data_IF_928143705279
#
_entry.id   IF_928143705279
#
_cell.length_a   1.000
_cell.length_b   1.000
_cell.length_c   1.000
_cell.angle_alpha   90.00
_cell.angle_beta   90.00
_cell.angle_gamma   90.00
#
_symmetry.space_group_name_H-M   'P 1'
#
loop_
_entity.id
_entity.type
_entity.pdbx_description
1 polymer ?
#
# COMPACT_ATOMS: atom_id res chain seq x y z
N UNK A 1 -21.71 -32.71 7.63
CA UNK A 1 -22.08 -31.59 8.89
C UNK A 1 -21.24 -30.78 8.79
N UNK A 2 -20.46 -30.00 8.23
CA UNK A 2 -19.34 -29.17 8.74
C UNK A 2 -19.99 -27.89 9.55
N UNK A 3 -19.11 -27.51 10.92
CA UNK A 3 -19.11 -27.00 12.00
C UNK A 3 -19.37 -25.43 11.47
N UNK A 4 -20.54 -24.58 11.91
CA UNK A 4 -20.55 -23.50 11.39
C UNK A 4 -19.54 -22.87 12.58
N UNK A 5 -18.78 -22.32 12.25
CA UNK A 5 -17.55 -22.35 12.82
C UNK A 5 -18.13 -21.01 13.40
N UNK A 6 -18.01 -21.06 15.00
CA UNK A 6 -18.58 -18.97 15.46
C UNK A 6 -17.93 -18.47 15.31
N UNK A 7 -18.58 -17.26 13.54
CA UNK A 7 -18.25 -16.39 13.39
C UNK A 7 -18.29 -15.20 14.30
N UNK A 8 -17.47 -15.20 15.64
CA UNK A 8 -17.07 -14.31 16.58
C UNK A 8 -16.51 -12.70 15.55
N UNK A 9 -16.90 -12.50 14.53
CA UNK A 9 -16.81 -11.14 13.55
C UNK A 9 -16.10 -10.23 14.39
N UNK A 10 -14.98 -9.40 14.15
CA UNK A 10 -14.80 -8.35 15.03
C UNK A 10 -15.61 -7.29 14.36
N UNK A 11 -15.90 -6.22 14.96
CA UNK A 11 -16.49 -5.31 15.00
C UNK A 11 -15.85 -3.65 15.07
N UNK A 12 -15.73 -2.72 14.21
CA UNK A 12 -15.28 -1.33 14.80
C UNK A 12 -15.81 -0.48 14.38
N UNK A 13 -15.88 0.72 15.32
CA UNK A 13 -16.81 1.93 14.59
C UNK A 13 -15.80 2.72 14.77
N UNK A 14 -15.84 3.52 13.23
CA UNK A 14 -15.11 4.61 12.65
C UNK A 14 -16.06 5.96 12.61
N UNK A 15 -15.93 6.87 13.25
CA UNK A 15 -16.67 7.58 13.64
C UNK A 15 -18.21 7.52 13.91
N UNK A 16 -19.16 8.14 12.77
CA UNK A 16 -20.61 7.21 12.97
C UNK A 16 -20.91 5.74 11.68
N UNK A 17 -19.93 5.46 11.60
CA UNK A 17 -20.25 4.09 10.74
C UNK A 17 -19.37 3.19 11.90
N UNK A 18 -20.11 1.72 11.55
CA UNK A 18 -19.95 0.48 11.74
C UNK A 18 -19.23 -0.22 10.94
N UNK A 19 -18.75 -0.98 11.23
CA UNK A 19 -17.79 -1.81 10.42
C UNK A 19 -17.34 -3.32 10.73
N UNK A 20 -17.89 -4.30 9.69
CA UNK A 20 -17.58 -5.89 10.16
C UNK A 20 -16.15 -6.18 9.41
N UNK A 21 -15.47 -6.76 10.21
CA UNK A 21 -13.90 -7.41 9.84
C UNK A 21 -14.83 -9.40 9.00
N UNK A 22 -14.56 -8.88 7.76
CA UNK A 22 -14.72 -10.60 7.51
C UNK A 22 -13.73 -10.78 6.72
N UNK A 23 -13.67 -12.56 6.17
CA UNK A 23 -12.50 -13.11 5.52
C UNK A 23 -13.89 -13.13 4.31
N UNK A 24 -13.25 -12.81 3.01
CA UNK A 24 -14.13 -12.66 1.69
C UNK A 24 -13.17 -13.84 1.15
N UNK A 25 -13.65 -14.98 0.75
CA UNK A 25 -13.17 -15.94 -0.14
C UNK A 25 -13.07 -15.48 -1.44
N UNK A 26 -11.78 -16.01 -1.88
CA UNK A 26 -11.71 -15.66 -3.41
C UNK A 26 -11.53 -16.98 -4.32
N UNK A 27 -11.58 -16.93 -5.48
CA UNK A 27 -11.18 -17.76 -6.51
C UNK A 27 -10.65 -18.99 -6.23
N UNK A 28 -8.86 -18.40 -6.02
CA UNK A 28 -8.18 -19.33 -5.60
C UNK A 28 -8.24 -20.19 -4.89
N UNK A 29 -9.33 -20.19 -3.57
CA UNK A 29 -9.62 -20.80 -2.49
C UNK A 29 -9.04 -20.07 -1.30
N UNK A 30 -8.13 -18.88 -1.19
CA UNK A 30 -7.69 -17.96 -0.36
C UNK A 30 -8.79 -17.39 0.32
N UNK A 31 -8.84 -16.69 1.26
CA UNK A 31 -9.54 -15.49 1.51
C UNK A 31 -8.76 -14.30 1.83
N UNK A 32 -9.11 -12.92 1.63
CA UNK A 32 -8.59 -11.67 1.86
C UNK A 32 -9.72 -11.01 3.29
N UNK A 33 -8.61 -10.09 3.94
CA UNK A 33 -9.47 -9.53 5.21
C UNK A 33 -10.24 -8.07 4.28
N UNK A 34 -11.71 -7.88 4.76
CA UNK A 34 -12.06 -6.77 3.95
C UNK A 34 -13.15 -5.78 5.58
N UNK A 35 -13.45 -4.87 5.36
CA UNK A 35 -13.95 -4.19 6.43
C UNK A 35 -15.03 -3.92 5.46
N UNK A 36 -15.96 -3.93 5.88
CA UNK A 36 -17.75 -4.23 4.89
C UNK A 36 -18.41 -3.31 6.23
N UNK A 37 -19.76 -2.10 5.26
CA UNK A 37 -20.28 -1.12 6.52
C UNK A 37 -20.92 -2.29 6.90
N UNK A 38 -21.55 -1.84 8.05
CA UNK A 38 -22.68 -2.60 8.66
C UNK A 38 -23.81 -2.14 9.66
N UNK A 39 -24.66 -2.63 9.73
CA UNK A 39 -25.45 -1.72 10.33
C UNK A 39 -25.98 -1.87 11.77
N UNK A 40 -26.33 -1.14 12.80
CA UNK A 40 -26.10 -1.06 14.37
C UNK A 40 -27.05 -1.92 14.91
N UNK A 41 -28.26 -1.97 13.72
CA UNK A 41 -30.17 -2.42 13.61
C UNK A 41 -29.56 -4.07 13.44
N UNK A 42 -28.91 -4.04 12.95
CA UNK A 42 -28.65 -5.86 12.33
C UNK A 42 -27.77 -6.12 13.48
N UNK A 43 -26.37 -5.53 13.61
CA UNK A 43 -25.80 -6.04 15.23
C UNK A 43 -26.57 -6.75 16.17
N UNK A 44 -27.52 -5.54 16.74
CA UNK A 44 -28.33 -5.80 18.00
C UNK A 44 -29.43 -6.51 17.52
N UNK A 45 -30.39 -7.26 16.13
CA UNK A 45 -30.92 -8.04 15.74
C UNK A 45 -30.07 -9.47 16.41
N UNK A 46 -28.61 -9.62 16.08
CA UNK A 46 -28.10 -10.87 16.10
C UNK A 46 -27.59 -11.10 17.30
N UNK A 47 -27.17 -9.93 18.30
CA UNK A 47 -26.59 -10.36 19.69
C UNK A 47 -27.73 -10.10 20.43
N UNK A 48 -28.56 -9.60 20.46
CA UNK A 48 -29.56 -9.11 21.23
C UNK A 48 -29.38 -7.23 21.75
N UNK A 49 -29.92 -6.82 22.78
CA UNK A 49 -29.83 -5.73 23.23
C UNK A 49 -28.68 -5.12 24.30
N UNK A 50 -28.62 -6.75 24.96
CA UNK A 50 -27.96 -6.54 25.91
C UNK A 50 -26.32 -7.50 26.10
N UNK A 51 -26.36 -7.73 24.79
CA UNK A 51 -25.07 -8.62 24.82
C UNK A 51 -24.80 -8.73 23.47
N UNK A 52 -24.29 -6.98 23.05
CA UNK A 52 -23.67 -6.58 22.27
C UNK A 52 -22.02 -6.99 22.97
N UNK A 53 -21.08 -6.99 20.91
CA UNK A 53 -19.44 -7.46 21.23
C UNK A 53 -18.85 -5.86 21.74
N UNK A 54 -17.78 -6.29 22.32
CA UNK A 54 -16.90 -5.44 22.20
C UNK A 54 -16.49 -4.70 20.53
N UNK A 55 -16.82 -3.31 20.98
CA UNK A 55 -16.64 -2.65 19.66
C UNK A 55 -15.85 -1.28 19.99
N UNK A 56 -14.14 -1.66 19.29
CA UNK A 56 -13.19 -1.05 18.92
C UNK A 56 -13.60 0.51 18.56
N UNK A 57 -13.44 1.84 18.89
CA UNK A 57 -14.37 3.03 18.72
C UNK A 57 -12.74 4.40 18.17
N UNK A 58 -13.16 4.23 16.87
CA UNK A 58 -12.15 5.41 16.13
C UNK A 58 -12.73 6.76 15.86
N UNK A 59 -11.70 7.98 15.91
CA UNK A 59 -12.55 9.30 15.37
C UNK A 59 -12.68 9.54 13.92
N UNK A 60 -11.76 8.37 13.28
CA UNK A 60 -11.37 8.25 11.97
C UNK A 60 -10.73 7.46 11.58
N UNK A 61 -10.28 7.83 10.13
CA UNK A 61 -8.91 6.99 9.56
C UNK A 61 -8.25 8.08 9.28
N UNK A 62 -6.62 7.38 9.32
CA UNK A 62 -5.67 8.05 8.80
C UNK A 62 -4.56 7.05 7.89
N UNK A 63 -3.98 8.01 7.26
CA UNK A 63 -2.82 7.58 6.30
C UNK A 63 -1.32 8.05 6.84
N UNK A 64 -0.85 7.03 7.55
CA UNK A 64 0.53 6.93 8.51
C UNK A 64 1.21 5.86 7.60
N UNK A 65 2.26 6.12 6.97
CA UNK A 65 3.43 5.12 6.25
C UNK A 65 4.44 5.33 6.90
N UNK A 66 4.63 3.83 7.54
CA UNK A 66 5.71 3.53 8.19
C UNK A 66 6.15 1.94 8.32
N UNK A 67 7.58 1.64 7.71
CA UNK A 67 7.37 0.06 7.10
C UNK A 67 8.30 -0.69 8.36
N UNK A 68 8.68 0.23 8.85
CA UNK A 68 9.92 -0.09 10.11
C UNK A 68 9.04 -0.36 11.75
N UNK A 69 8.57 1.04 11.94
CA UNK A 69 7.57 1.01 13.34
C UNK A 69 6.55 1.57 13.10
N UNK A 70 5.54 0.39 11.96
CA UNK A 70 4.28 0.21 12.05
C UNK A 70 3.28 0.15 13.31
N UNK A 71 2.48 0.96 12.42
CA UNK A 71 1.43 1.33 14.11
C UNK A 71 0.00 1.32 13.27
N UNK A 72 -1.12 0.66 13.65
CA UNK A 72 -2.57 0.01 13.26
C UNK A 72 -3.09 1.60 13.78
N UNK A 73 -2.92 1.80 15.08
CA UNK A 73 -3.44 3.01 15.77
C UNK A 73 -2.47 3.74 16.00
N UNK A 74 -3.07 4.96 15.47
CA UNK A 74 -2.42 6.63 16.05
C UNK A 74 -3.38 7.39 16.67
N UNK A 75 -3.27 7.54 18.29
CA UNK A 75 -4.60 8.17 19.37
C UNK A 75 -5.85 7.69 18.77
N UNK A 76 -6.87 8.28 18.51
CA UNK A 76 -8.12 7.63 18.20
C UNK A 76 -8.43 7.46 16.79
N UNK A 77 -7.39 7.59 15.75
CA UNK A 77 -7.68 7.31 14.50
C UNK A 77 -6.92 5.64 14.13
N UNK A 78 -7.75 5.42 13.29
CA UNK A 78 -6.82 3.97 12.82
C UNK A 78 -6.38 4.22 11.17
N UNK A 79 -5.37 3.79 11.84
CA UNK A 79 -4.33 4.00 10.38
C UNK A 79 -4.71 2.72 9.32
N UNK A 80 -5.25 3.38 7.70
CA UNK A 80 -5.35 2.54 6.39
C UNK A 80 -4.19 1.84 5.65
N UNK A 81 -2.68 2.58 6.22
CA UNK A 81 -2.06 1.88 6.06
C UNK A 81 -1.57 0.14 6.22
N UNK A 82 -0.99 -0.20 5.58
CA UNK A 82 -0.64 -1.81 5.67
C UNK A 82 0.71 -2.33 5.90
N UNK A 83 0.77 -3.01 6.69
CA UNK A 83 2.24 -3.36 7.14
C UNK A 83 2.68 -4.36 6.10
N UNK A 84 4.15 -3.40 5.73
CA UNK A 84 4.90 -4.91 4.15
C UNK A 84 4.84 -5.75 5.32
N UNK A 85 4.81 -7.20 4.64
CA UNK A 85 4.60 -8.92 4.58
C UNK A 85 6.46 -9.31 5.11
N UNK A 86 6.94 -8.66 4.02
CA UNK A 86 8.65 -8.56 3.80
C UNK A 86 9.45 -8.26 4.90
N UNK A 87 10.02 -8.96 5.74
CA UNK A 87 10.59 -8.26 6.47
C UNK A 87 12.47 -8.21 5.67
N UNK A 88 13.45 -7.24 5.78
CA UNK A 88 14.53 -7.17 5.28
C UNK A 88 15.55 -8.17 5.68
N UNK A 89 16.03 -8.90 5.08
CA UNK A 89 17.42 -9.79 5.56
C UNK A 89 18.90 -9.57 4.67
N UNK A 90 19.74 -9.81 5.76
CA UNK A 90 20.80 -10.06 5.27
C UNK A 90 21.23 -10.83 4.10
N UNK A 91 22.08 -11.31 2.85
CA UNK A 91 22.12 -11.85 1.50
C UNK A 91 22.32 -11.87 0.73
N UNK A 92 22.36 -12.58 -0.52
CA UNK A 92 22.60 -12.15 -1.74
C UNK A 92 21.85 -11.93 -2.07
N UNK A 93 21.18 -11.11 -3.22
CA UNK A 93 19.85 -10.84 -4.48
C UNK A 93 20.18 -11.36 -5.95
N UNK A 94 20.83 -11.76 -6.32
CA UNK A 94 21.40 -12.10 -7.60
C UNK A 94 20.49 -11.28 -8.46
N UNK A 95 19.40 -12.15 -8.59
CA UNK A 95 18.06 -12.04 -9.88
C UNK A 95 18.06 -10.67 -9.61
N UNK A 96 17.49 -10.03 -8.04
CA UNK A 96 17.34 -8.74 -8.13
C UNK A 96 18.50 -7.83 -8.38
N UNK A 97 19.80 -7.64 -8.22
CA UNK A 97 21.17 -7.02 -8.73
C UNK A 97 20.91 -7.04 -9.93
N UNK A 98 21.51 -8.15 -10.93
CA UNK A 98 21.21 -7.94 -12.28
C UNK A 98 19.74 -7.40 -12.53
N UNK A 99 18.04 -7.28 -12.32
CA UNK A 99 17.36 -6.86 -12.95
C UNK A 99 17.55 -5.33 -12.81
N UNK A 100 18.10 -4.63 -11.52
CA UNK A 100 18.26 -3.35 -11.09
C UNK A 100 19.54 -2.57 -11.75
N UNK A 101 20.82 -3.82 -12.40
CA UNK A 101 21.85 -3.46 -12.81
C UNK A 101 21.07 -3.00 -14.63
N UNK A 102 20.06 -3.85 -14.90
CA UNK A 102 19.50 -3.12 -16.01
C UNK A 102 18.63 -2.41 -16.11
N UNK A 103 18.08 -1.70 -15.17
CA UNK A 103 17.09 -0.63 -15.19
C UNK A 103 18.09 0.67 -14.63
N UNK A 104 19.20 0.65 -13.83
CA UNK A 104 20.03 1.49 -13.33
C UNK A 104 21.17 2.12 -13.56
N UNK A 105 21.95 0.84 -14.53
CA UNK A 105 23.17 0.80 -15.52
C UNK A 105 24.03 1.57 -14.78
N UNK A 106 24.82 2.39 -15.11
CA UNK A 106 26.26 2.74 -13.97
C UNK A 106 25.47 3.62 -13.18
N UNK A 107 23.93 4.12 -13.26
CA UNK A 107 23.35 4.83 -11.79
C UNK A 107 23.16 3.71 -10.74
N UNK A 108 23.52 2.40 -11.03
CA UNK A 108 23.56 1.33 -9.71
C UNK A 108 23.22 1.72 -7.95
N UNK A 109 24.10 2.17 -7.64
CA UNK A 109 24.28 3.22 -6.16
C UNK A 109 22.97 4.09 -5.88
N UNK A 110 22.83 4.93 -7.10
CA UNK A 110 22.00 6.07 -6.74
C UNK A 110 20.35 5.16 -7.01
N UNK A 111 20.33 3.87 -7.72
CA UNK A 111 19.19 3.40 -7.72
C UNK A 111 18.20 2.50 -6.20
N UNK A 112 20.07 2.23 -5.75
CA UNK A 112 19.68 1.46 -4.62
C UNK A 112 19.58 2.32 -3.36
N UNK A 113 20.20 3.74 -2.86
CA UNK A 113 19.41 4.49 -2.26
C UNK A 113 18.45 4.75 -2.48
N UNK A 114 17.79 5.22 -3.40
CA UNK A 114 16.49 5.56 -3.83
C UNK A 114 15.41 4.00 -3.22
N UNK A 115 15.55 3.25 -3.97
CA UNK A 115 14.90 1.91 -2.85
C UNK A 115 15.18 1.93 -1.63
N UNK A 116 16.09 1.95 -0.76
CA UNK A 116 16.40 2.63 0.68
C UNK A 116 15.51 3.27 0.75
N UNK A 117 15.76 5.02 0.17
CA UNK A 117 14.66 5.75 0.55
C UNK A 117 13.41 5.48 0.81
N UNK A 118 12.57 5.07 -0.36
CA UNK A 118 11.27 4.01 -0.82
C UNK A 118 10.85 3.51 0.75
N UNK A 119 11.99 2.50 1.38
CA UNK A 119 11.80 2.24 2.20
C UNK A 119 11.45 2.30 3.34
N UNK A 120 12.62 2.96 4.10
CA UNK A 120 13.07 4.05 5.39
C UNK A 120 12.27 5.04 5.66
N UNK A 121 12.09 5.83 4.39
CA UNK A 121 11.43 7.36 4.53
C UNK A 121 10.46 6.88 3.60
N UNK A 122 9.46 6.31 3.77
CA UNK A 122 7.98 6.57 2.50
C UNK A 122 7.16 8.19 2.22
N UNK A 123 7.48 8.43 3.24
CA UNK A 123 6.74 9.95 3.14
C UNK A 123 8.06 10.79 2.36
N UNK A 124 8.94 10.61 2.37
CA UNK A 124 9.70 11.57 1.39
C UNK A 124 9.37 11.25 0.31
N UNK A 125 9.45 12.99 -0.41
CA UNK A 125 9.35 13.21 -1.86
C UNK A 125 10.69 12.61 -2.68
N UNK A 126 10.55 11.43 -3.50
CA UNK A 126 11.53 11.16 -4.48
C UNK A 126 10.78 11.29 -5.62
N UNK A 127 11.89 11.52 -6.74
CA UNK A 127 11.95 11.55 -7.87
C UNK A 127 11.10 10.60 -8.75
N UNK A 128 10.02 10.28 -9.97
CA UNK A 128 9.42 9.30 -10.61
C UNK A 128 10.48 8.98 -11.52
N UNK A 129 10.75 7.50 -11.45
CA UNK A 129 11.39 6.32 -11.85
C UNK A 129 10.35 6.12 -13.60
N UNK A 130 10.94 6.95 -14.52
CA UNK A 130 10.61 6.88 -15.72
C UNK A 130 11.08 5.82 -16.81
N UNK A 131 10.86 4.41 -16.74
CA UNK A 131 11.63 3.42 -17.53
C UNK A 131 10.68 3.49 -18.98
N UNK A 132 11.92 4.27 -19.94
CA UNK A 132 11.32 3.83 -21.38
C UNK A 132 11.92 2.87 -22.41
N UNK A 133 11.39 2.02 -22.95
CA UNK A 133 11.89 1.50 -24.16
C UNK A 133 11.93 1.99 -25.16
N UNK A 134 13.18 1.87 -25.81
CA UNK A 134 13.60 2.64 -27.55
C UNK A 134 12.83 1.46 -28.48
N UNK A 135 12.43 0.26 -28.01
CA UNK A 135 11.85 -0.39 -28.97
C UNK A 135 10.22 -0.53 -29.07
N UNK A 136 9.69 0.44 -29.52
CA UNK A 136 8.06 0.74 -29.35
C UNK A 136 7.80 2.40 -30.18
N UNK A 137 7.93 1.37 -31.59
CA UNK A 137 7.16 2.61 -32.75
C UNK A 137 6.00 2.22 -32.35
N UNK A 138 5.11 2.00 -31.61
CA UNK A 138 3.86 1.64 -31.85
C UNK A 138 3.20 3.26 -31.58
N UNK A 139 3.19 4.10 -32.64
CA UNK A 139 1.64 4.90 -33.10
C UNK A 139 1.03 6.13 -32.12
N UNK A 140 1.67 6.15 -30.95
CA UNK A 140 1.41 7.36 -29.88
C UNK A 140 2.29 8.55 -29.96
N UNK A 141 2.49 9.24 -31.17
CA UNK A 141 3.64 10.05 -31.26
C UNK A 141 3.36 11.50 -29.80
N UNK A 142 4.37 11.86 -29.19
CA UNK A 142 4.55 12.77 -28.66
C UNK A 142 4.53 12.57 -26.81
N UNK A 143 5.23 11.73 -26.26
CA UNK A 143 5.82 12.92 -25.43
C UNK A 143 6.69 13.67 -25.43
N UNK A 144 6.21 15.23 -24.79
CA UNK A 144 6.83 15.86 -25.22
C UNK A 144 8.42 16.02 -25.24
N UNK A 145 8.74 16.78 -26.66
CA UNK A 145 10.54 16.28 -26.19
C UNK A 145 11.27 17.07 -25.19
N UNK A 146 11.74 15.72 -24.14
CA UNK A 146 12.70 15.74 -23.79
C UNK A 146 14.03 16.20 -24.08
N UNK A 147 15.12 17.36 -24.00
CA UNK A 147 16.43 17.88 -24.93
C UNK A 147 17.06 16.61 -25.47
N UNK A 148 17.39 16.36 -26.43
CA UNK A 148 18.22 15.72 -27.28
C UNK A 148 19.20 15.89 -26.56
N UNK A 149 19.86 14.74 -25.80
CA UNK A 149 21.20 14.25 -25.65
C UNK A 149 21.43 13.12 -24.91
N UNK A 150 20.11 12.23 -23.93
CA UNK A 150 20.99 11.08 -23.25
C UNK A 150 20.41 10.17 -23.24
N UNK A 151 19.73 9.93 -24.96
CA UNK A 151 19.37 8.69 -25.35
C UNK A 151 19.99 7.60 -25.36
N UNK A 152 20.83 6.91 -24.72
CA UNK A 152 21.59 6.07 -24.08
C UNK A 152 20.73 5.29 -23.38
N UNK A 153 20.91 3.97 -23.17
CA UNK A 153 19.65 3.15 -22.35
C UNK A 153 19.64 3.19 -20.88
N UNK A 154 19.47 4.23 -20.44
CA UNK A 154 18.57 4.76 -18.89
C UNK A 154 18.20 5.82 -18.41
N UNK A 155 17.86 4.76 -17.35
CA UNK A 155 16.04 5.42 -16.65
C UNK A 155 16.97 6.64 -15.96
N UNK A 156 15.41 7.70 -16.67
CA UNK A 156 15.68 9.39 -16.33
C UNK A 156 14.85 9.30 -14.38
N UNK A 157 15.52 10.09 -13.77
CA UNK A 157 14.98 10.11 -12.63
C UNK A 157 14.74 11.43 -12.76
N UNK A 158 13.48 11.72 -12.92
CA UNK A 158 12.40 13.23 -13.55
C UNK A 158 11.91 13.69 -11.89
N UNK A 159 12.64 14.83 -11.60
CA UNK A 159 11.75 15.75 -10.61
C UNK A 159 10.02 16.69 -10.86
N UNK A 160 9.41 15.54 -10.48
CA UNK A 160 7.97 16.03 -10.95
C UNK A 160 7.49 17.37 -9.59
N UNK A 161 7.73 18.34 -9.44
CA UNK A 161 6.76 18.90 -8.37
C UNK A 161 5.74 18.31 -8.30
N UNK A 162 5.30 17.67 -7.19
CA UNK A 162 3.78 17.12 -7.16
C UNK A 162 3.16 19.30 -6.48
N UNK A 163 2.11 19.40 -6.68
CA UNK A 163 1.73 20.58 -6.31
C UNK A 163 0.82 19.87 -4.68
N UNK A 164 1.16 20.88 -3.84
CA UNK A 164 0.85 20.43 -2.60
C UNK A 164 -0.87 20.71 -2.83
N UNK A 165 -1.84 19.57 -2.51
CA UNK A 165 -3.07 19.87 -2.16
C UNK A 165 -3.25 20.02 -0.89
N UNK A 166 -3.31 21.08 -0.65
CA UNK A 166 -3.98 21.79 0.85
C UNK A 166 -5.40 21.74 0.70
N UNK A 167 -6.23 21.09 1.15
CA UNK A 167 -7.20 21.03 2.00
C UNK A 167 -8.36 19.75 2.66
#
# INVERSE_FOLDING_TARGET
>A
MKEKESDSGKYIRIGTALYKLVQRPLISGDCIEEKILWSYETLRQDYGKNNLPDIEKYDGFCMIPDHIDYRQVHGTYLNQYEPISHVPCSGEFPHIRTFLEHIFGEQMELGLDYLQLLFVQPTQMLPILLLVSKERNTGKNNLPAFPENDFRKECHIQYQRGFPQSV
#
